data_IF_950328405771
#
_entry.id   IF_950328405771
#
_cell.length_a   1.000
_cell.length_b   1.000
_cell.length_c   1.000
_cell.angle_alpha   90.00
_cell.angle_beta   90.00
_cell.angle_gamma   90.00
#
_symmetry.space_group_name_H-M   'P 1'
#
loop_
_entity.id
_entity.type
_entity.pdbx_description
1 polymer ?
#
# COMPACT_ATOMS: atom_id res chain seq x y z
N UNK A 1 -37.33 34.33 16.43
CA UNK A 1 -36.43 33.82 16.69
C UNK A 1 -36.27 32.34 17.20
N UNK A 2 -36.20 31.48 16.53
CA UNK A 2 -35.45 30.04 17.23
C UNK A 2 -34.01 29.86 17.22
N UNK A 3 -33.82 29.99 18.63
CA UNK A 3 -32.54 29.90 19.24
C UNK A 3 -32.05 28.14 18.80
N UNK A 4 -31.76 27.66 17.66
CA UNK A 4 -31.13 26.59 17.41
C UNK A 4 -29.90 26.31 19.16
N UNK A 5 -30.33 25.72 20.34
CA UNK A 5 -28.96 25.18 20.97
C UNK A 5 -28.79 23.62 20.51
N UNK A 6 -28.04 23.34 19.88
CA UNK A 6 -27.79 22.18 19.23
C UNK A 6 -27.11 21.64 20.59
N UNK A 7 -27.51 20.56 21.55
CA UNK A 7 -27.07 20.07 22.60
C UNK A 7 -25.39 19.89 22.77
N UNK A 8 -24.82 19.95 21.71
CA UNK A 8 -23.10 19.89 21.33
C UNK A 8 -23.29 20.65 20.61
N UNK A 9 -21.40 20.92 21.26
CA UNK A 9 -21.39 22.89 20.59
C UNK A 9 -20.68 22.79 19.16
N UNK A 10 -20.05 24.06 18.79
CA UNK A 10 -19.58 23.94 17.21
C UNK A 10 -18.26 22.77 16.96
N UNK A 11 -17.71 22.18 18.44
CA UNK A 11 -16.96 21.32 18.31
C UNK A 11 -17.67 20.02 17.31
N UNK A 12 -18.27 19.61 17.56
CA UNK A 12 -18.97 18.43 16.98
C UNK A 12 -19.20 18.71 15.33
N UNK A 13 -19.45 19.97 14.65
CA UNK A 13 -19.37 19.91 13.71
C UNK A 13 -17.84 20.25 13.01
N UNK A 14 -17.03 20.92 13.81
CA UNK A 14 -15.60 20.71 13.62
C UNK A 14 -14.64 19.36 13.61
N UNK A 15 -15.32 18.26 14.36
CA UNK A 15 -14.73 16.64 14.02
C UNK A 15 -15.37 15.97 13.43
N UNK A 16 -16.81 16.51 12.68
CA UNK A 16 -17.45 16.17 11.41
C UNK A 16 -16.46 16.39 10.27
N UNK A 17 -16.66 18.01 10.03
CA UNK A 17 -15.79 18.49 9.25
C UNK A 17 -14.53 17.96 8.68
N UNK A 18 -13.81 17.80 10.12
CA UNK A 18 -12.34 17.31 10.19
C UNK A 18 -12.55 15.47 9.64
N UNK A 19 -13.39 14.86 10.15
CA UNK A 19 -13.55 13.52 9.72
C UNK A 19 -13.74 13.23 8.07
N UNK A 20 -14.32 14.03 7.54
CA UNK A 20 -14.87 14.28 6.35
C UNK A 20 -13.48 14.78 5.13
N UNK A 21 -12.82 15.17 5.52
CA UNK A 21 -11.70 15.66 5.02
C UNK A 21 -10.64 14.50 5.24
N UNK A 22 -10.19 13.76 6.39
CA UNK A 22 -10.04 12.57 6.66
C UNK A 22 -10.15 11.54 5.66
N UNK A 23 -11.39 11.36 5.52
CA UNK A 23 -12.06 10.57 4.32
C UNK A 23 -11.54 10.71 3.02
N UNK A 24 -11.59 11.93 2.20
CA UNK A 24 -11.52 12.87 1.28
C UNK A 24 -10.05 12.29 0.95
N UNK A 25 -9.04 12.61 2.10
CA UNK A 25 -8.00 12.45 2.25
C UNK A 25 -7.09 10.88 1.71
N UNK A 26 -7.82 9.85 2.54
CA UNK A 26 -7.87 8.61 2.40
C UNK A 26 -8.65 8.01 0.73
N UNK A 27 -9.47 8.42 0.36
CA UNK A 27 -10.10 8.23 -1.29
C UNK A 27 -8.85 8.79 -2.00
N UNK A 28 -7.77 9.77 -1.46
CA UNK A 28 -6.96 10.32 -2.86
C UNK A 28 -5.65 9.17 -3.20
N UNK A 29 -5.84 8.33 -3.80
CA UNK A 29 -4.25 6.96 -4.07
C UNK A 29 -3.32 7.80 -4.41
N UNK A 30 -3.21 9.12 -4.75
CA UNK A 30 -1.77 9.61 -4.79
C UNK A 30 -1.10 10.12 -3.19
N UNK A 31 -2.10 10.40 -2.50
CA UNK A 31 -1.51 10.96 -0.58
C UNK A 31 -1.27 9.39 -0.19
N UNK A 32 -2.12 8.36 -0.37
CA UNK A 32 -1.70 6.66 0.19
C UNK A 32 -0.88 6.25 -0.52
N UNK A 33 -0.36 6.48 -1.67
CA UNK A 33 0.67 5.97 -2.58
C UNK A 33 2.37 6.95 -1.38
N UNK A 34 2.54 8.49 -1.73
CA UNK A 34 3.01 9.33 -1.27
C UNK A 34 3.42 8.68 0.46
N UNK A 35 2.60 8.54 1.29
CA UNK A 35 2.59 8.17 2.09
C UNK A 35 3.37 6.83 2.36
N UNK A 36 2.82 5.83 1.69
CA UNK A 36 3.56 4.60 1.30
C UNK A 36 5.40 4.60 1.25
N UNK A 37 5.25 5.63 0.12
CA UNK A 37 6.20 5.36 -0.58
C UNK A 37 7.59 6.31 0.54
N UNK A 38 6.91 7.33 1.50
CA UNK A 38 7.59 7.97 2.07
C UNK A 38 8.03 6.88 3.94
N UNK A 39 6.76 6.72 4.10
CA UNK A 39 6.98 5.64 5.26
C UNK A 39 8.43 4.35 5.12
N UNK A 40 8.16 3.68 3.67
CA UNK A 40 9.02 2.88 3.47
C UNK A 40 9.97 3.06 3.04
N UNK A 41 10.45 4.29 2.50
CA UNK A 41 12.13 5.13 1.98
C UNK A 41 12.82 5.03 3.10
N UNK A 42 12.32 5.65 4.39
CA UNK A 42 13.19 5.22 5.59
C UNK A 42 13.31 3.99 6.31
N UNK A 43 12.41 2.93 6.50
CA UNK A 43 12.67 1.86 6.89
C UNK A 43 14.09 0.66 6.36
N UNK A 44 14.93 -0.06 7.15
CA UNK A 44 15.75 -0.40 6.84
C UNK A 44 16.00 -1.88 7.61
N UNK A 45 15.04 -2.53 7.95
CA UNK A 45 14.84 -3.14 9.13
C UNK A 45 14.45 -4.63 8.49
N UNK A 46 14.98 -5.82 8.97
CA UNK A 46 14.77 -7.32 8.70
C UNK A 46 13.29 -7.57 8.32
N UNK A 47 12.14 -6.91 8.98
CA UNK A 47 10.36 -6.94 8.68
C UNK A 47 10.17 -5.93 7.90
N UNK A 48 11.28 -5.68 7.20
CA UNK A 48 10.80 -4.17 6.19
C UNK A 48 9.90 -4.59 5.19
N UNK A 49 10.48 -5.81 4.36
CA UNK A 49 10.53 -6.19 2.99
C UNK A 49 9.20 -7.22 3.11
N UNK A 50 8.66 -7.91 4.11
CA UNK A 50 7.26 -8.53 4.07
C UNK A 50 6.04 -7.48 4.23
N UNK A 51 6.39 -6.63 4.96
CA UNK A 51 5.62 -5.50 5.63
C UNK A 51 5.59 -4.62 4.32
N UNK A 52 6.27 -4.44 3.20
CA UNK A 52 6.16 -3.53 2.17
C UNK A 52 5.56 -4.34 1.15
N UNK A 53 5.61 -5.73 0.79
CA UNK A 53 4.74 -6.37 -0.14
C UNK A 53 3.59 -6.44 0.26
N UNK A 54 3.07 -6.54 1.42
CA UNK A 54 1.20 -7.10 1.94
C UNK A 54 1.01 -5.36 1.75
N UNK A 55 1.77 -4.46 2.29
CA UNK A 55 0.93 -3.49 1.65
C UNK A 55 0.70 -2.76 0.22
N UNK A 56 1.76 -3.34 -0.78
CA UNK A 56 1.66 -3.50 -1.62
C UNK A 56 0.71 -4.14 -2.27
N UNK A 57 0.17 -5.77 -1.77
CA UNK A 57 -1.14 -6.06 -2.24
C UNK A 57 -1.88 -5.01 -1.93
N UNK A 58 -2.15 -4.29 -0.64
CA UNK A 58 -3.35 -3.83 -0.24
C UNK A 58 -3.46 -2.63 -0.67
N UNK A 59 -2.24 -1.73 -1.43
CA UNK A 59 -2.61 -1.03 -2.29
C UNK A 59 -3.00 -1.19 -4.02
N UNK A 60 -2.65 -2.39 -4.47
CA UNK A 60 -3.25 -2.88 -5.95
C UNK A 60 -4.60 -3.40 -5.56
N UNK A 61 -5.27 -3.92 -4.59
CA UNK A 61 -6.56 -3.78 -4.56
C UNK A 61 -7.09 -2.62 -4.50
N UNK A 62 -6.74 -2.08 -3.13
CA UNK A 62 -7.57 -0.54 -2.86
C UNK A 62 -7.53 0.15 -3.98
N UNK A 63 -6.34 0.10 -5.65
CA UNK A 63 -6.37 0.69 -6.66
C UNK A 63 -7.63 -0.22 -7.95
N UNK A 64 -8.15 -1.32 -7.45
CA UNK A 64 -8.57 -2.16 -8.64
C UNK A 64 -8.24 -3.41 -8.74
N UNK A 65 -6.88 -3.51 -8.93
CA UNK A 65 -6.17 -4.66 -9.20
C UNK A 65 -5.93 -5.85 -8.35
N UNK A 66 -7.22 -6.05 -7.38
CA UNK A 66 -7.32 -6.79 -6.51
C UNK A 66 -7.12 -8.69 -6.98
N UNK A 67 -6.14 -9.90 -6.32
CA UNK A 67 -6.11 -10.95 -6.71
C UNK A 67 -7.57 -11.35 -7.06
N UNK A 68 -7.36 -12.45 -8.23
CA UNK A 68 -8.43 -13.23 -8.32
C UNK A 68 -8.71 -14.44 -7.71
N UNK A 69 -10.08 -14.73 -7.38
CA UNK A 69 -10.05 -16.23 -6.63
C UNK A 69 -9.75 -17.52 -6.96
N UNK A 70 -8.65 -18.28 -6.85
CA UNK A 70 -7.78 -19.18 -7.17
C UNK A 70 -7.04 -19.11 -7.88
N UNK A 71 -5.94 -17.44 -8.05
CA UNK A 71 -4.79 -16.86 -8.48
C UNK A 71 -3.94 -16.83 -7.52
N UNK A 72 -2.69 -17.63 -7.98
CA UNK A 72 -1.93 -17.68 -7.06
C UNK A 72 -1.48 -16.59 -6.71
N UNK A 73 0.18 -16.25 -6.56
CA UNK A 73 0.93 -14.75 -6.07
C UNK A 73 1.69 -14.65 -7.14
N UNK A 74 2.12 -15.79 -8.13
CA UNK A 74 2.64 -15.77 -8.85
C UNK A 74 2.26 -15.47 -10.36
N UNK A 75 0.85 -16.11 -10.38
CA UNK A 75 -0.05 -15.63 -11.48
C UNK A 75 -0.32 -13.95 -11.66
N UNK A 76 -1.14 -14.01 -10.43
CA UNK A 76 -1.02 -12.20 -9.82
C UNK A 76 -0.40 -11.36 -9.99
N UNK A 77 1.45 -11.43 -9.75
CA UNK A 77 2.52 -11.27 -10.24
C UNK A 77 2.61 -10.77 -11.58
N UNK A 78 2.53 -11.89 -12.27
CA UNK A 78 2.30 -12.07 -13.86
C UNK A 78 1.87 -11.20 -14.47
N UNK A 79 0.27 -10.94 -14.15
CA UNK A 79 -0.56 -9.95 -14.37
C UNK A 79 -0.51 -8.34 -14.37
N UNK A 80 0.06 -8.07 -13.23
CA UNK A 80 0.22 -6.93 -12.28
C UNK A 80 1.14 -6.48 -13.31
N UNK A 81 2.35 -7.16 -13.45
CA UNK A 81 3.53 -6.90 -14.64
C UNK A 81 3.28 -6.54 -15.69
N UNK A 82 2.64 -7.05 -16.09
CA UNK A 82 1.86 -6.97 -17.51
C UNK A 82 0.87 -5.99 -17.54
N UNK A 83 0.42 -5.22 -16.84
CA UNK A 83 -0.66 -4.58 -16.46
C UNK A 83 0.47 -2.79 -16.35
N UNK A 84 1.60 -3.34 -15.75
CA UNK A 84 2.44 -2.11 -15.52
C UNK A 84 3.62 -1.66 -16.26
N UNK A 85 3.13 -2.58 -17.55
CA UNK A 85 4.61 -2.86 -18.10
C UNK A 85 6.42 -2.73 -17.24
N UNK A 86 6.37 -4.08 -16.68
CA UNK A 86 7.27 -3.92 -15.52
C UNK A 86 7.54 -5.37 -15.29
N UNK A 87 8.78 -5.92 -14.19
CA UNK A 87 8.81 -7.14 -14.29
C UNK A 87 9.09 -7.47 -12.41
N UNK A 88 8.85 -5.66 -11.90
CA UNK A 88 8.61 -5.94 -10.50
C UNK A 88 7.95 -6.84 -9.67
N UNK A 89 6.36 -6.83 -10.14
CA UNK A 89 5.59 -8.01 -8.97
C UNK A 89 6.15 -9.48 -9.32
N UNK A 90 6.88 -9.83 -10.17
CA UNK A 90 7.37 -11.10 -9.81
C UNK A 90 8.52 -11.22 -9.13
N UNK A 91 9.39 -9.94 -9.56
CA UNK A 91 10.94 -9.95 -8.67
C UNK A 91 10.30 -10.27 -7.35
N UNK A 92 9.64 -9.02 -6.55
CA UNK A 92 8.82 -8.96 -5.54
C UNK A 92 8.14 -10.59 -5.12
N UNK A 93 7.59 -10.79 -5.38
CA UNK A 93 6.78 -12.15 -5.30
C UNK A 93 7.92 -13.31 -5.13
N UNK A 94 8.62 -13.83 -5.85
CA UNK A 94 9.54 -14.83 -5.56
C UNK A 94 10.58 -14.67 -4.41
N UNK A 95 10.79 -13.68 -4.39
CA UNK A 95 11.36 -13.32 -2.24
C UNK A 95 10.02 -13.11 -1.64
N UNK A 96 9.23 -12.51 -1.51
CA UNK A 96 8.32 -13.19 -0.84
C UNK A 96 8.23 -14.44 -0.34
N UNK A 97 8.13 -15.55 -1.64
CA UNK A 97 7.58 -16.89 -1.25
C UNK A 97 9.04 -17.51 -1.00
N UNK A 98 10.32 -17.51 -1.20
CA UNK A 98 11.00 -17.59 -0.49
C UNK A 98 11.46 -16.94 1.31
N UNK A 99 11.21 -16.03 1.28
CA UNK A 99 10.73 -15.77 2.98
C UNK A 99 9.74 -16.46 3.49
N UNK A 100 8.98 -17.17 3.05
CA UNK A 100 7.46 -17.63 3.64
C UNK A 100 7.81 -18.89 3.49
N UNK A 101 8.51 -19.52 2.72
CA UNK A 101 8.95 -21.40 2.69
C UNK A 101 10.01 -21.24 3.32
N UNK A 102 11.22 -20.72 3.42
CA UNK A 102 12.58 -21.04 3.56
C UNK A 102 12.72 -20.78 4.95
N UNK A 103 11.97 -19.78 5.64
CA UNK A 103 12.10 -19.41 7.25
C UNK A 103 13.11 -18.83 7.10
N UNK A 104 14.13 -17.94 6.52
CA UNK A 104 15.05 -17.04 6.70
C UNK A 104 14.61 -16.34 6.27
N UNK A 105 14.37 -14.79 7.41
CA UNK A 105 14.45 -13.36 6.85
C UNK A 105 15.69 -12.86 7.18
N UNK A 106 16.60 -12.64 6.07
CA UNK A 106 17.68 -11.80 6.16
C UNK A 106 17.17 -10.52 6.11
N UNK A 107 17.81 -9.43 6.78
CA UNK A 107 18.25 -8.18 6.81
C UNK A 107 18.21 -7.53 5.29
N UNK A 108 19.21 -8.48 4.14
CA UNK A 108 19.33 -8.23 2.94
C UNK A 108 18.17 -7.96 1.84
N UNK A 109 17.17 -8.77 2.19
CA UNK A 109 16.06 -9.08 1.61
C UNK A 109 15.21 -7.20 1.04
N UNK A 110 15.20 -6.42 2.00
CA UNK A 110 14.46 -5.45 1.69
C UNK A 110 15.79 -4.76 1.30
N UNK A 111 16.63 -4.57 1.40
CA UNK A 111 17.49 -3.48 0.80
C UNK A 111 18.08 -3.65 -0.63
N UNK A 112 17.96 -5.38 -0.63
CA UNK A 112 18.27 -5.53 -2.43
C UNK A 112 16.96 -5.52 -3.41
N UNK A 113 15.38 -5.36 -2.51
CA UNK A 113 14.33 -5.85 -3.14
C UNK A 113 13.57 -3.95 -2.79
N UNK A 114 13.93 -2.99 -1.96
CA UNK A 114 13.56 -1.73 -1.90
C UNK A 114 12.79 -0.76 -3.20
N UNK A 115 14.03 -0.68 -3.87
CA UNK A 115 13.64 -0.29 -5.09
C UNK A 115 13.24 -0.62 -6.13
N UNK A 116 13.20 -2.27 -6.24
CA UNK A 116 12.06 -2.79 -7.30
C UNK A 116 11.09 -2.06 -6.35
N UNK A 117 10.57 -2.70 -5.25
CA UNK A 117 9.32 -2.32 -4.36
C UNK A 117 8.63 -0.74 -4.66
N UNK A 118 9.51 0.38 -4.74
CA UNK A 118 9.47 1.73 -4.78
C UNK A 118 9.43 2.15 -6.56
N UNK A 119 10.02 1.51 -7.00
CA UNK A 119 9.35 1.50 -8.86
C UNK A 119 8.13 1.08 -9.11
N UNK A 120 8.20 -0.11 -8.55
CA UNK A 120 6.28 -0.42 -8.89
C UNK A 120 5.46 0.34 -8.10
N UNK A 121 5.73 1.12 -6.94
CA UNK A 121 4.56 1.51 -6.32
C UNK A 121 4.66 2.83 -6.78
N UNK A 122 5.38 3.40 -7.51
CA UNK A 122 5.43 4.54 -8.55
C UNK A 122 4.67 4.56 -9.75
N UNK A 123 4.77 3.49 -10.45
CA UNK A 123 4.03 3.06 -11.70
C UNK A 123 2.62 3.15 -11.33
N UNK A 124 2.01 2.50 -10.46
CA UNK A 124 0.58 2.40 -9.89
C UNK A 124 -0.22 4.00 -9.98
N UNK A 125 0.57 4.83 -10.00
CA UNK A 125 0.04 6.17 -10.08
C UNK A 125 -0.13 6.90 -11.48
N UNK A 126 0.68 5.87 -12.61
CA UNK A 126 0.38 6.36 -13.98
C UNK A 126 -0.42 6.34 -14.98
#
# INVERSE_FOLDING_TARGET
MSEWRLPFGPWILSGLISFLILLGLLKNKKIVQYYLLTKFARRNDDHAFIQAYERLLWLLAYVGWQRKDGETLREYAGRIDKQYDSTEMLHLTTEYEKIMYGGQVSTSSWIEQKNHWMSLVRKIDS
#
